data_IF_166519347587
#
_entry.id   IF_166519347587
#
_cell.length_a   1.000
_cell.length_b   1.000
_cell.length_c   1.000
_cell.angle_alpha   90.00
_cell.angle_beta   90.00
_cell.angle_gamma   90.00
#
_symmetry.space_group_name_H-M   'P 1'
#
loop_
_entity.id
_entity.type
_entity.pdbx_description
1 polymer ?
#
# COMPACT_ATOMS: atom_id res chain seq x y z
N UNK A 1 -8.34 11.13 -10.10
CA UNK A 1 -7.50 10.14 -10.44
C UNK A 1 -6.42 9.80 -9.16
N UNK A 2 -6.08 8.71 -8.77
CA UNK A 2 -5.22 8.68 -7.71
C UNK A 2 -3.91 9.37 -7.56
N UNK A 3 -3.89 9.93 -6.33
CA UNK A 3 -2.38 10.09 -6.03
C UNK A 3 -1.68 9.40 -5.74
N UNK A 4 -0.35 8.87 -6.64
CA UNK A 4 0.30 7.54 -6.01
C UNK A 4 0.86 8.17 -4.44
N UNK A 5 1.22 9.21 -4.58
CA UNK A 5 1.95 9.86 -3.11
C UNK A 5 1.34 9.50 -2.32
N UNK A 6 -0.42 9.73 -2.40
CA UNK A 6 -1.31 9.68 -0.90
C UNK A 6 -1.70 8.08 -0.79
N UNK A 7 -1.33 7.06 -2.08
CA UNK A 7 -1.63 5.77 -2.02
C UNK A 7 -0.71 4.97 -1.38
N UNK A 8 1.01 5.67 -1.53
CA UNK A 8 1.71 4.94 -1.12
C UNK A 8 1.98 5.40 0.91
N UNK A 9 1.16 6.22 0.75
CA UNK A 9 1.60 6.88 2.61
C UNK A 9 0.24 6.15 3.18
N UNK A 10 -0.99 5.69 2.08
CA UNK A 10 -2.00 4.70 3.59
C UNK A 10 -0.86 3.43 3.36
N UNK A 11 -0.75 2.99 2.27
CA UNK A 11 0.24 1.45 2.27
C UNK A 11 1.20 1.47 3.81
N UNK A 12 1.79 2.44 3.50
CA UNK A 12 3.02 2.50 4.49
C UNK A 12 2.29 2.62 6.15
N UNK A 13 1.22 3.66 6.21
CA UNK A 13 0.65 3.85 7.60
C UNK A 13 0.08 2.16 8.06
N UNK A 14 -0.64 1.94 7.28
CA UNK A 14 -1.37 0.44 7.59
C UNK A 14 -0.24 -0.78 7.54
N UNK A 15 1.33 -0.75 7.07
CA UNK A 15 1.85 -1.22 7.14
C UNK A 15 2.54 -1.10 8.84
N UNK A 16 3.06 0.12 9.17
CA UNK A 16 3.32 0.78 10.26
C UNK A 16 2.89 0.26 11.48
N UNK A 17 1.22 0.55 11.04
CA UNK A 17 0.55 0.21 12.40
C UNK A 17 0.31 -1.38 12.66
N UNK A 18 0.57 -2.13 11.83
CA UNK A 18 0.69 -3.46 12.18
C UNK A 18 2.08 -3.69 12.81
N UNK A 19 3.10 -3.35 12.53
CA UNK A 19 4.67 -3.51 12.92
C UNK A 19 5.31 -4.88 11.72
N UNK A 20 4.86 -4.14 10.93
CA UNK A 20 5.52 -5.03 9.82
C UNK A 20 6.25 -4.46 8.86
N UNK A 21 7.27 -5.19 8.73
CA UNK A 21 8.45 -4.38 7.50
C UNK A 21 8.13 -4.49 6.59
N UNK A 22 9.05 -3.75 5.64
CA UNK A 22 9.08 -3.82 4.22
C UNK A 22 9.24 -5.13 3.49
N UNK A 23 10.40 -5.89 4.50
CA UNK A 23 10.54 -7.11 3.63
C UNK A 23 9.48 -8.24 4.26
N UNK A 24 9.02 -8.44 5.44
CA UNK A 24 7.86 -9.18 5.67
C UNK A 24 6.99 -8.67 4.75
N UNK A 25 6.17 -7.78 4.30
CA UNK A 25 5.24 -7.54 3.79
C UNK A 25 5.31 -7.97 2.01
N UNK A 26 7.02 -7.20 1.22
CA UNK A 26 6.72 -7.59 0.08
C UNK A 26 7.03 -8.90 -0.18
N UNK A 27 8.01 -10.03 0.90
CA UNK A 27 7.53 -11.27 0.61
C UNK A 27 6.57 -12.24 0.54
N UNK A 28 5.54 -11.31 1.33
CA UNK A 28 4.44 -12.25 1.54
C UNK A 28 3.66 -11.53 0.45
N UNK A 29 3.71 -11.17 -0.56
CA UNK A 29 3.00 -10.35 -1.61
C UNK A 29 3.58 -10.68 -2.69
N UNK A 30 4.71 -11.16 -2.74
CA UNK A 30 5.48 -11.92 -3.74
C UNK A 30 5.77 -11.03 -4.92
N UNK A 31 6.59 -9.64 -4.23
CA UNK A 31 6.93 -8.35 -5.14
C UNK A 31 8.26 -8.01 -4.53
N UNK A 32 9.05 -7.47 -5.10
CA UNK A 32 10.36 -6.90 -4.61
C UNK A 32 10.26 -6.22 -3.92
N UNK A 33 11.40 -5.99 -2.61
CA UNK A 33 11.18 -5.22 -1.27
C UNK A 33 11.29 -3.47 -2.13
N UNK A 34 12.18 -3.45 -3.16
CA UNK A 34 12.55 -2.22 -4.20
C UNK A 34 11.18 -1.64 -4.40
N UNK A 35 10.17 -2.65 -4.94
CA UNK A 35 9.30 -1.99 -5.56
C UNK A 35 8.03 -1.87 -4.69
N UNK A 36 8.15 -2.33 -2.93
CA UNK A 36 7.14 -1.97 -2.45
C UNK A 36 7.84 -0.42 -1.73
N UNK A 37 8.81 -0.46 -1.38
CA UNK A 37 9.36 0.71 -1.40
C UNK A 37 9.25 1.88 -2.28
N UNK A 38 9.32 1.66 -3.60
CA UNK A 38 8.79 2.86 -4.53
C UNK A 38 7.11 3.13 -4.58
N UNK A 39 6.45 1.76 -4.52
CA UNK A 39 5.48 1.95 -4.36
C UNK A 39 5.04 3.29 -2.93
N UNK A 40 5.37 3.11 -1.45
CA UNK A 40 4.99 3.63 -0.29
C UNK A 40 5.78 5.16 -0.40
N UNK A 41 6.60 5.24 -1.75
CA UNK A 41 7.71 6.19 -1.43
C UNK A 41 6.68 6.88 -3.01
N UNK A 42 5.51 6.78 -3.07
CA UNK A 42 4.98 7.51 -4.31
C UNK A 42 5.19 7.73 -5.84
N UNK A 43 6.52 6.51 -5.73
CA UNK A 43 7.59 6.50 -7.46
C UNK A 43 6.87 6.05 -7.96
N UNK A 44 6.17 5.00 -7.49
CA UNK A 44 5.34 4.06 -8.67
C UNK A 44 4.27 3.37 -8.07
N UNK A 45 3.21 2.96 -8.95
CA UNK A 45 2.05 2.91 -9.00
C UNK A 45 1.45 1.89 -8.91
N UNK A 46 0.83 0.70 -7.95
CA UNK A 46 1.21 -0.63 -8.07
C UNK A 46 -0.28 -0.64 -8.96
N UNK A 47 0.01 -1.98 -9.81
CA UNK A 47 -1.56 -2.77 -10.72
C UNK A 47 -2.31 -3.07 -9.62
N UNK A 48 -3.85 -3.31 -9.94
CA UNK A 48 -4.93 -3.32 -9.08
C UNK A 48 -4.12 -5.19 -8.39
N UNK A 49 -4.17 -5.58 -9.12
CA UNK A 49 -3.41 -7.18 -8.93
C UNK A 49 -2.00 -6.76 -7.33
N UNK A 50 -1.36 -6.28 -7.75
CA UNK A 50 -0.32 -5.77 -6.77
C UNK A 50 -0.56 -5.03 -5.35
N UNK A 51 -1.66 -4.41 -5.95
CA UNK A 51 -2.45 -3.63 -4.40
C UNK A 51 -2.91 -4.68 -3.71
N UNK A 52 -3.95 -5.59 -4.58
CA UNK A 52 -4.26 -6.88 -3.44
C UNK A 52 -4.04 -7.26 -2.43
N UNK A 53 -2.40 -7.70 -3.19
CA UNK A 53 -1.36 -8.69 -2.83
C UNK A 53 -0.74 -7.99 -1.46
N UNK A 54 -0.39 -6.82 -1.49
CA UNK A 54 -0.07 -6.23 -0.56
C UNK A 54 -1.16 -6.29 0.72
N UNK A 55 -2.29 -5.93 0.23
CA UNK A 55 -3.18 -6.21 1.32
C UNK A 55 -3.71 -7.32 2.04
N UNK A 56 -3.63 -8.33 0.85
CA UNK A 56 -3.63 -9.47 1.99
C UNK A 56 -2.18 -9.59 2.73
N UNK A 57 -1.13 -9.61 2.34
CA UNK A 57 -0.11 -9.78 2.67
C UNK A 57 -0.19 -9.08 4.75
N UNK A 58 -0.92 -8.22 4.31
CA UNK A 58 -0.93 -7.30 6.05
C UNK A 58 -2.43 -7.78 6.69
N UNK A 59 -3.18 -8.82 6.07
CA UNK A 59 -4.22 -9.03 6.20
C UNK A 59 -5.39 -8.21 6.89
N UNK A 60 -5.15 -7.26 5.50
CA UNK A 60 -6.42 -6.07 5.44
C UNK A 60 -7.28 -6.21 4.68
N UNK A 61 -8.54 -6.33 4.10
CA UNK A 61 -8.85 -6.22 2.93
C UNK A 61 -8.44 -4.62 1.83
N UNK A 62 -8.55 -5.08 0.83
CA UNK A 62 -7.92 -4.18 -0.08
C UNK A 62 -9.11 -2.77 -0.01
N UNK A 63 -10.74 -2.96 0.28
CA UNK A 63 -11.34 -1.73 -0.06
C UNK A 63 -11.21 -1.45 1.51
N UNK A 64 -10.79 -1.38 2.67
CA UNK A 64 -10.35 -1.09 3.71
C UNK A 64 -9.72 0.09 3.27
N UNK A 65 -8.24 -0.45 2.87
CA UNK A 65 -7.51 0.40 2.71
C UNK A 65 -7.47 2.04 1.07
N UNK A 66 -8.24 1.26 0.01
CA UNK A 66 -9.14 2.30 -0.62
C UNK A 66 -10.26 2.79 -0.45
N UNK A 67 -10.86 2.69 1.13
CA UNK A 67 -11.44 3.88 1.64
C UNK A 67 -10.53 4.74 2.49
N UNK A 68 -9.84 4.31 3.34
CA UNK A 68 -8.69 5.39 3.75
C UNK A 68 -7.77 6.37 2.69
N UNK A 69 -7.59 5.76 1.41
CA UNK A 69 -7.33 6.51 0.13
C UNK A 69 -8.37 7.55 -0.28
N UNK A 70 -9.41 6.69 -0.35
CA UNK A 70 -10.37 7.79 -0.73
C UNK A 70 -10.59 9.19 0.33
N UNK A 71 -10.64 8.77 1.65
CA UNK A 71 -10.68 9.56 2.57
C UNK A 71 -9.86 10.86 2.29
N UNK A 72 -8.27 10.03 2.14
CA UNK A 72 -7.43 11.84 2.10
C UNK A 72 -7.38 12.01 0.38
N UNK A 73 -8.17 11.58 -0.22
CA UNK A 73 -7.91 12.09 -1.67
C UNK A 73 -9.17 13.00 -1.54
N UNK A 74 -10.12 12.73 -0.63
CA UNK A 74 -11.59 13.10 -1.12
C UNK A 74 -11.31 14.88 0.39
N UNK A 75 -10.67 15.01 1.41
CA UNK A 75 -10.58 15.73 2.36
C UNK A 75 -10.21 17.00 1.77
N UNK A 76 -10.36 18.00 0.48
CA UNK A 76 -10.34 18.89 0.17
C UNK A 76 -11.15 19.57 0.09
#
# INVERSE_FOLDING_TARGET
MLDPIVVGRVIQKFREERKLSQEVVSGLADIGRTHLSAIERGTRRPTLETFYRIAEAMDVHPSTILAAIEDQMGKN
#
